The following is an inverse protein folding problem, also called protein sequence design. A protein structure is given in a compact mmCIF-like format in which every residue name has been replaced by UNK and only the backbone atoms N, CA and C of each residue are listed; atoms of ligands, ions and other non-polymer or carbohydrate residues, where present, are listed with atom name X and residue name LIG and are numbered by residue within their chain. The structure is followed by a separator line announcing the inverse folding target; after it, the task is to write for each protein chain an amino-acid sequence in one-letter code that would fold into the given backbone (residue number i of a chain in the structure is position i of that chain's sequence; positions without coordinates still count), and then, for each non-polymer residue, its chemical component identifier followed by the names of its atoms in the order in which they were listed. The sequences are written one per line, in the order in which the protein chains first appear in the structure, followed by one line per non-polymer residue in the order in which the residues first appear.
data_IF_330523707220
#
_entry.id   IF_330523707220
#
_cell.length_a   1.000
_cell.length_b   1.000
_cell.length_c   1.000
_cell.angle_alpha   90.00
_cell.angle_beta   90.00
_cell.angle_gamma   90.00
#
_symmetry.space_group_name_H-M   'P 1'
#
loop_
_entity.id
_entity.type
_entity.pdbx_description
1 polymer ?
#
# COMPACT_ATOMS: atom_id res chain seq x y z
N UNK A 1 -3.80 -14.78 6.64
CA UNK A 1 -2.26 -15.97 6.22
C UNK A 1 -1.71 -16.14 5.25
N UNK A 2 -0.48 -16.39 5.68
CA UNK A 2 0.62 -16.58 4.56
C UNK A 2 1.56 -18.34 4.87
N UNK A 3 2.09 -18.56 4.08
CA UNK A 3 2.48 -19.97 4.22
C UNK A 3 2.91 -20.06 2.50
N UNK A 4 4.22 -20.58 2.92
CA UNK A 4 4.54 -22.07 2.01
C UNK A 4 4.60 -23.23 1.62
N UNK A 5 3.86 -23.26 -0.09
CA UNK A 5 3.49 -24.14 0.09
C UNK A 5 4.24 -24.85 -0.82
N UNK A 6 4.42 -26.42 -0.94
CA UNK A 6 5.15 -27.16 -1.35
C UNK A 6 4.09 -27.96 -2.56
N UNK A 7 4.81 -28.00 -3.41
CA UNK A 7 3.72 -28.35 -5.25
C UNK A 7 4.76 -29.57 -5.69
N UNK A 8 4.02 -30.48 -6.38
CA UNK A 8 4.80 -31.61 -7.25
C UNK A 8 5.54 -32.44 -6.37
N UNK A 9 6.59 -32.55 -7.06
CA UNK A 9 8.16 -33.59 -6.50
C UNK A 9 7.31 -34.77 -5.74
N UNK A 10 8.56 -35.53 -5.21
CA UNK A 10 8.04 -37.12 -4.64
C UNK A 10 8.19 -37.15 -3.46
N UNK A 11 7.43 -37.05 -2.39
CA UNK A 11 7.44 -37.32 -1.10
C UNK A 11 7.98 -39.03 -0.67
N UNK A 12 9.16 -38.95 0.29
CA UNK A 12 9.55 -40.07 0.59
C UNK A 12 8.70 -40.81 1.61
N UNK A 13 8.19 -41.89 1.71
CA UNK A 13 7.47 -43.12 1.56
C UNK A 13 8.21 -44.38 1.98
N UNK A 14 7.81 -44.90 3.01
CA UNK A 14 8.41 -46.23 3.44
C UNK A 14 6.79 -47.27 3.19
N UNK A 15 6.90 -48.00 1.87
CA UNK A 15 6.10 -48.99 1.65
C UNK A 15 6.52 -50.55 2.52
N UNK A 16 5.25 -50.66 2.87
CA UNK A 16 5.20 -51.99 3.78
C UNK A 16 3.74 -53.12 2.81
N UNK A 17 4.48 -53.57 1.75
CA UNK A 17 3.42 -54.56 1.09
C UNK A 17 3.93 -55.92 1.44
N UNK A 18 2.69 -56.34 1.74
CA UNK A 18 2.16 -57.58 2.66
C UNK A 18 1.97 -58.52 1.69
N UNK A 19 2.58 -59.92 1.97
CA UNK A 19 2.30 -60.71 0.78
C UNK A 19 1.21 -61.67 1.32
N UNK A 20 -0.31 -61.76 0.73
CA UNK A 20 -1.59 -62.25 1.45
C UNK A 20 -1.50 -63.61 1.96
N UNK A 21 -0.60 -64.04 0.91
CA UNK A 21 -0.05 -65.85 1.36
C UNK A 21 0.43 -65.98 2.29
N UNK A 22 1.48 -65.38 2.83
CA UNK A 22 1.94 -65.42 3.66
C UNK A 22 1.71 -64.97 4.91
N UNK A 23 0.42 -64.06 4.69
CA UNK A 23 -0.66 -63.80 6.00
C UNK A 23 -1.15 -65.11 6.32
N UNK A 24 -1.91 -65.63 5.88
CA UNK A 24 -2.99 -66.94 5.64
C UNK A 24 -1.93 -68.35 5.77
N UNK A 25 -0.50 -68.28 5.42
CA UNK A 25 0.16 -69.33 6.40
C UNK A 25 0.91 -69.52 7.41
N UNK A 26 0.78 -67.96 8.24
CA UNK A 26 1.06 -67.86 9.37
C UNK A 26 -0.37 -67.56 10.38
N UNK A 27 -1.54 -67.56 9.90
CA UNK A 27 -2.66 -67.30 10.34
C UNK A 27 -2.43 -65.86 11.06
N UNK A 28 -1.82 -65.13 10.48
CA UNK A 28 -1.94 -63.64 11.47
C UNK A 28 -2.93 -62.37 10.75
N UNK A 29 -3.77 -61.75 11.45
CA UNK A 29 -4.69 -60.58 10.63
C UNK A 29 -3.49 -59.70 10.58
N UNK A 30 -4.32 -58.75 9.90
CA UNK A 30 -3.93 -57.85 8.91
C UNK A 30 -3.08 -56.36 10.27
N UNK A 31 -4.75 -56.42 10.67
CA UNK A 31 -4.68 -55.17 12.50
C UNK A 31 -3.75 -55.65 13.04
N UNK A 32 -2.69 -56.99 13.59
CA UNK A 32 -2.11 -57.25 14.00
C UNK A 32 -0.72 -56.74 13.61
N UNK A 33 -0.44 -56.39 12.45
CA UNK A 33 0.79 -56.32 11.52
C UNK A 33 0.64 -54.97 12.08
N UNK A 34 -0.73 -53.79 11.51
CA UNK A 34 -0.75 -52.38 12.08
C UNK A 34 -0.35 -52.04 13.18
N UNK A 35 -1.19 -52.38 14.35
CA UNK A 35 -0.86 -52.60 15.44
C UNK A 35 0.96 -52.91 16.51
N UNK A 36 1.41 -53.57 15.28
CA UNK A 36 2.80 -53.77 15.44
C UNK A 36 3.54 -52.70 15.40
N UNK A 37 3.68 -51.79 14.22
CA UNK A 37 4.19 -51.23 13.34
C UNK A 37 3.72 -49.64 14.49
N UNK A 38 2.56 -49.25 14.50
CA UNK A 38 2.39 -48.42 15.56
C UNK A 38 2.90 -48.39 16.95
N UNK A 39 3.07 -49.60 17.57
CA UNK A 39 3.52 -50.30 18.89
C UNK A 39 5.26 -49.39 18.88
N UNK A 40 6.09 -50.22 17.34
CA UNK A 40 7.48 -50.00 17.34
C UNK A 40 8.14 -49.09 16.73
N UNK A 41 7.10 -48.05 16.72
CA UNK A 41 7.65 -46.46 16.30
C UNK A 41 7.29 -45.51 17.40
N UNK A 42 7.34 -45.55 18.94
CA UNK A 42 7.08 -44.17 19.88
C UNK A 42 8.25 -44.63 20.94
N UNK A 43 8.52 -43.61 21.09
CA UNK A 43 9.58 -43.02 22.14
C UNK A 43 8.47 -43.67 23.64
N UNK A 44 9.40 -43.99 24.74
CA UNK A 44 8.60 -44.55 25.81
C UNK A 44 9.74 -43.59 26.84
N UNK A 45 9.08 -42.93 28.00
CA UNK A 45 10.09 -42.18 29.01
C UNK A 45 9.94 -43.28 30.18
N UNK A 46 10.60 -43.40 31.10
CA UNK A 46 11.09 -44.28 31.82
C UNK A 46 11.68 -43.63 33.69
N UNK A 47 10.68 -42.34 33.48
CA UNK A 47 11.40 -40.85 34.70
C UNK A 47 12.74 -41.22 34.55
N UNK A 48 12.89 -40.77 35.90
CA UNK A 48 14.26 -40.47 36.47
C UNK A 48 14.52 -41.65 37.69
N UNK A 49 15.67 -41.94 37.20
CA UNK A 49 16.47 -42.34 38.87
C UNK A 49 16.95 -41.93 39.38
N UNK A 50 17.09 -41.71 40.99
CA UNK A 50 18.32 -40.74 41.63
C UNK A 50 19.22 -41.76 41.84
N UNK A 51 20.67 -41.72 41.68
CA UNK A 51 21.75 -42.20 42.36
C UNK A 51 22.83 -41.26 42.60
N UNK A 52 23.37 -41.64 43.76
CA UNK A 52 24.62 -40.82 44.35
C UNK A 52 24.18 -39.45 44.62
N UNK A 53 22.62 -39.14 44.79
CA UNK A 53 22.32 -37.49 44.61
C UNK A 53 22.37 -36.83 43.16
N UNK A 54 22.28 -37.56 41.98
CA UNK A 54 22.06 -37.35 41.16
C UNK A 54 21.14 -37.89 40.10
N UNK A 55 19.86 -37.31 39.54
CA UNK A 55 18.88 -38.20 38.28
C UNK A 55 19.38 -38.69 37.43
N UNK A 56 19.19 -39.67 36.87
CA UNK A 56 19.77 -40.31 35.98
C UNK A 56 18.15 -40.35 35.43
N UNK A 57 18.11 -39.87 33.80
CA UNK A 57 17.24 -39.52 33.17
C UNK A 57 16.91 -40.90 32.78
N UNK A 58 15.90 -42.17 32.15
CA UNK A 58 15.60 -43.04 31.37
C UNK A 58 15.12 -42.88 30.64
N UNK A 59 15.24 -43.19 29.01
CA UNK A 59 14.36 -43.40 27.97
C UNK A 59 14.56 -44.17 27.29
N UNK A 60 13.75 -44.52 27.03
CA UNK A 60 13.04 -45.86 25.87
C UNK A 60 13.18 -45.08 24.24
N UNK A 61 14.27 -45.35 23.64
CA UNK A 61 14.31 -45.07 22.33
C UNK A 61 13.83 -45.98 21.15
N UNK A 62 12.78 -45.53 20.29
CA UNK A 62 11.76 -46.82 19.50
C UNK A 62 11.33 -46.42 17.93
N UNK A 63 12.32 -44.93 17.57
CA UNK A 63 12.02 -44.32 16.66
C UNK A 63 12.70 -45.31 15.42
N UNK A 64 11.37 -45.53 14.39
CA UNK A 64 12.20 -46.04 13.11
C UNK A 64 13.21 -45.15 12.40
N UNK A 65 14.29 -45.54 11.59
CA UNK A 65 15.35 -44.30 11.17
C UNK A 65 15.35 -45.46 9.91
N UNK A 66 15.48 -46.00 9.71
CA UNK A 66 15.91 -47.18 8.58
C UNK A 66 15.02 -48.10 7.89
N UNK A 67 14.62 -48.50 6.93
CA UNK A 67 14.34 -49.67 6.07
C UNK A 67 14.59 -51.35 7.51
N UNK A 68 15.35 -51.29 7.86
CA UNK A 68 16.25 -52.68 8.66
C UNK A 68 15.41 -52.49 10.43
N UNK A 69 14.92 -51.51 11.04
CA UNK A 69 13.67 -51.08 11.87
C UNK A 69 13.08 -51.75 11.44
N UNK A 70 12.40 -51.30 10.37
CA UNK A 70 10.86 -51.85 10.29
C UNK A 70 11.27 -53.56 9.57
N UNK A 71 12.12 -53.87 9.31
CA UNK A 71 11.94 -55.01 8.76
C UNK A 71 11.93 -56.12 10.35
N UNK A 72 12.61 -55.88 11.12
CA UNK A 72 12.97 -56.74 12.30
C UNK A 72 12.01 -56.42 13.33
N UNK A 73 10.65 -55.89 12.66
CA UNK A 73 9.35 -55.58 13.92
C UNK A 73 9.09 -57.23 14.16
N UNK A 74 8.90 -57.16 15.37
CA UNK A 74 8.19 -58.24 15.73
C UNK A 74 6.75 -58.79 15.91
N UNK A 75 6.60 -59.51 15.25
CA UNK A 75 4.71 -59.85 15.17
C UNK A 75 4.38 -61.08 15.82
N UNK A 76 5.53 -61.49 16.41
CA UNK A 76 4.66 -62.46 17.47
C UNK A 76 5.99 -63.85 16.91
N UNK A 77 5.64 -65.28 17.75
CA UNK A 77 6.26 -65.93 17.97
C UNK A 77 5.70 -67.55 17.03
N UNK A 78 6.46 -67.88 15.85
CA UNK A 78 5.80 -69.21 15.56
C UNK A 78 5.29 -70.37 17.08
N UNK A 79 4.80 -71.15 15.92
CA UNK A 79 4.73 -72.21 17.19
C UNK A 79 5.84 -73.28 17.55
N UNK A 80 6.60 -72.57 16.79
CA UNK A 80 8.16 -74.00 17.50
C UNK A 80 9.16 -72.85 17.92
N UNK A 81 8.64 -71.49 18.37
CA UNK A 81 9.90 -70.30 19.09
C UNK A 81 10.43 -69.23 18.72
N UNK A 82 10.25 -69.85 17.27
CA UNK A 82 11.31 -68.25 16.30
C UNK A 82 9.95 -67.33 16.22
N UNK A 83 10.84 -66.35 16.03
CA UNK A 83 10.27 -64.79 16.25
C UNK A 83 10.19 -64.79 14.29
N UNK A 84 9.19 -64.36 14.93
CA UNK A 84 8.29 -64.09 13.60
C UNK A 84 8.10 -62.03 13.19
N UNK A 85 9.34 -61.47 12.36
CA UNK A 85 9.50 -60.57 11.47
C UNK A 85 8.80 -60.40 10.91
N UNK A 86 8.64 -58.99 10.18
CA UNK A 86 7.78 -58.04 9.48
C UNK A 86 8.43 -58.49 7.94
N UNK A 87 9.66 -58.53 7.96
CA UNK A 87 10.50 -59.59 6.78
C UNK A 87 9.78 -60.46 6.44
N UNK A 88 9.55 -61.13 6.97
CA UNK A 88 8.89 -62.45 6.73
C UNK A 88 7.87 -63.02 6.26
N UNK A 89 7.02 -61.52 6.29
CA UNK A 89 5.51 -61.52 5.78
C UNK A 89 5.56 -60.45 4.75
N UNK A 90 6.05 -59.26 4.90
CA UNK A 90 6.08 -58.12 4.14
C UNK A 90 7.19 -57.82 2.98
N UNK A 91 6.92 -57.32 2.41
CA UNK A 91 8.49 -56.71 1.55
C UNK A 91 8.25 -54.83 2.30
N UNK A 92 9.28 -54.46 2.14
CA UNK A 92 9.69 -53.24 2.79
C UNK A 92 10.98 -52.38 1.90
N UNK A 93 9.98 -51.96 1.01
CA UNK A 93 10.31 -50.63 0.44
C UNK A 93 10.39 -49.12 0.61
N UNK A 94 11.58 -48.27 -0.29
CA UNK A 94 11.30 -47.07 -0.21
C UNK A 94 10.69 -46.20 -1.31
N UNK A 95 9.22 -45.97 -1.26
CA UNK A 95 8.80 -45.85 -2.75
C UNK A 95 8.16 -44.22 -2.42
N UNK A 96 7.33 -43.17 -3.60
CA UNK A 96 6.96 -42.40 -3.72
C UNK A 96 5.24 -42.33 -2.95
N UNK A 97 5.22 -41.36 -2.26
CA UNK A 97 4.17 -40.99 -1.90
C UNK A 97 2.80 -41.25 -2.84
N UNK A 98 1.41 -41.12 -2.83
CA UNK A 98 0.78 -41.26 -3.94
C UNK A 98 0.50 -39.97 -4.26
N UNK A 99 0.69 -39.09 -5.40
CA UNK A 99 0.74 -37.90 -5.50
C UNK A 99 -0.72 -37.34 -5.79
N UNK A 100 -0.71 -36.03 -4.99
CA UNK A 100 -2.19 -35.36 -5.50
C UNK A 100 -1.68 -34.40 -6.27
N UNK A 101 -0.38 -34.29 -7.21
CA UNK A 101 -0.30 -32.93 -8.07
C UNK A 101 1.29 -33.43 -8.53
N UNK A 102 0.88 -33.20 -9.79
CA UNK A 102 2.66 -32.75 -10.72
C UNK A 102 2.63 -31.48 -11.00
N UNK A 103 4.04 -31.31 -11.07
CA UNK A 103 4.09 -30.05 -11.54
C UNK A 103 5.76 -30.11 -12.67
N UNK A 104 5.63 -29.72 -14.17
CA UNK A 104 6.54 -30.04 -15.15
C UNK A 104 6.91 -28.33 -15.66
N UNK A 105 8.64 -28.50 -15.78
CA UNK A 105 9.27 -27.19 -15.59
C UNK A 105 9.33 -27.48 -17.50
N UNK A 106 8.39 -26.32 -17.94
CA UNK A 106 8.90 -26.34 -19.24
C UNK A 106 9.10 -26.94 -20.37
N UNK A 107 8.12 -28.54 -19.80
CA UNK A 107 8.30 -29.61 -20.60
C UNK A 107 9.47 -30.34 -20.69
N UNK A 108 10.06 -30.17 -19.77
CA UNK A 108 11.95 -30.68 -19.60
C UNK A 108 11.74 -31.80 -18.63
N UNK A 109 10.52 -32.20 -17.74
CA UNK A 109 10.61 -32.96 -16.55
C UNK A 109 9.87 -32.43 -15.65
N UNK A 110 9.85 -33.36 -14.82
CA UNK A 110 9.23 -33.10 -13.62
C UNK A 110 9.62 -32.84 -12.60
N UNK A 111 9.62 -31.73 -11.70
CA UNK A 111 10.61 -30.54 -10.52
C UNK A 111 9.32 -30.88 -9.42
N UNK A 112 10.22 -30.57 -8.19
CA UNK A 112 9.87 -30.03 -6.90
C UNK A 112 9.57 -28.41 -6.71
N UNK A 113 8.15 -27.81 -6.52
CA UNK A 113 8.49 -26.61 -6.91
C UNK A 113 7.85 -25.93 -5.07
N UNK A 114 7.83 -24.60 -5.11
CA UNK A 114 7.26 -24.14 -4.20
C UNK A 114 6.37 -22.81 -4.37
N UNK A 115 5.01 -22.21 -3.56
CA UNK A 115 4.59 -21.28 -3.88
C UNK A 115 4.53 -20.50 -2.68
N UNK A 116 4.97 -19.18 -2.80
CA UNK A 116 5.13 -18.18 -1.81
C UNK A 116 3.50 -17.61 -1.70
N UNK A 117 2.71 -17.82 -0.30
CA UNK A 117 1.56 -16.96 -0.41
C UNK A 117 1.69 -15.87 0.87
N UNK A 118 1.15 -14.39 0.49
CA UNK A 118 1.98 -13.31 1.07
C UNK A 118 0.47 -13.26 1.98
N UNK A 119 0.94 -12.63 3.25
CA UNK A 119 0.03 -12.94 4.20
C UNK A 119 -1.85 -11.47 3.37
N UNK A 120 -2.18 -11.23 3.74
CA UNK A 120 -3.19 -10.16 3.10
C UNK A 120 -2.79 -9.53 3.81
N UNK A 121 -3.06 -7.58 3.06
CA UNK A 121 -3.07 -6.36 3.52
C UNK A 121 -0.93 -6.10 3.77
N UNK A 122 -0.38 -6.94 3.42
CA UNK A 122 0.81 -6.72 3.15
C UNK A 122 1.43 -6.09 1.64
N UNK A 123 2.12 -5.19 1.81
CA UNK A 123 3.06 -4.78 0.71
C UNK A 123 3.38 -6.21 -0.06
N UNK A 124 3.09 -6.92 -0.96
CA UNK A 124 3.37 -7.81 -1.76
C UNK A 124 4.84 -7.40 -2.57
N UNK A 125 5.35 -6.20 -2.70
CA UNK A 125 6.86 -5.75 -3.57
C UNK A 125 8.08 -6.62 -2.37
N UNK A 126 8.02 -5.56 -1.24
CA UNK A 126 8.68 -5.51 -0.23
C UNK A 126 8.98 -6.89 0.48
N UNK A 127 7.23 -8.01 0.37
CA UNK A 127 7.64 -9.61 0.85
C UNK A 127 8.42 -10.07 -0.67
N UNK A 128 8.51 -9.95 -1.61
CA UNK A 128 8.95 -10.83 -2.53
C UNK A 128 10.83 -10.25 -2.92
N UNK A 129 10.81 -8.87 -2.73
CA UNK A 129 12.19 -8.49 -2.33
C UNK A 129 12.80 -9.07 -1.27
N UNK A 130 12.30 -8.79 0.05
CA UNK A 130 12.97 -9.98 1.06
C UNK A 130 13.19 -11.66 0.89
N UNK A 131 12.17 -12.25 0.07
CA UNK A 131 12.14 -13.72 -0.19
C UNK A 131 13.15 -14.02 -0.94
N UNK A 132 13.70 -13.11 -2.16
CA UNK A 132 14.78 -13.27 -3.16
C UNK A 132 16.51 -12.84 -2.29
N UNK A 133 16.05 -11.92 -1.58
CA UNK A 133 17.09 -11.43 -0.59
C UNK A 133 17.54 -12.72 0.51
N UNK A 134 16.81 -13.44 0.80
CA UNK A 134 16.61 -14.80 1.39
C UNK A 134 17.35 -15.58 1.02
N UNK A 135 16.40 -16.18 -0.18
CA UNK A 135 17.10 -16.97 -1.09
C UNK A 135 18.34 -16.89 -1.35
N UNK A 136 19.48 -15.75 -1.78
CA UNK A 136 20.50 -15.47 -2.45
C UNK A 136 21.61 -15.91 -1.14
N UNK A 137 20.86 -14.95 -0.03
CA UNK A 137 22.07 -14.83 1.23
C UNK A 137 22.51 -16.38 1.73
N UNK A 138 21.13 -16.76 1.99
CA UNK A 138 21.10 -18.12 3.07
C UNK A 138 20.66 -18.92 2.27
N UNK A 139 20.25 -19.48 1.35
CA UNK A 139 19.26 -20.88 1.09
C UNK A 139 20.59 -21.12 -0.23
N UNK A 140 20.75 -20.51 -1.38
CA UNK A 140 21.58 -20.69 -2.75
C UNK A 140 23.32 -21.23 -1.79
N UNK A 141 23.66 -20.77 -0.65
CA UNK A 141 25.42 -21.37 -0.40
C UNK A 141 25.34 -22.89 0.24
N UNK A 142 23.68 -22.46 0.60
CA UNK A 142 23.43 -24.05 1.57
C UNK A 142 23.14 -25.51 0.50
N UNK A 143 22.83 -25.05 -0.70
CA UNK A 143 22.58 -26.23 -1.58
C UNK A 143 23.16 -27.11 -2.07
N UNK A 144 22.78 -28.41 -2.03
CA UNK A 144 23.96 -28.88 -2.42
C UNK A 144 24.03 -29.06 -3.93
N UNK A 145 25.27 -29.27 -4.95
CA UNK A 145 25.95 -29.10 -6.12
C UNK A 145 24.92 -29.57 -6.67
N UNK A 146 24.68 -28.79 -7.87
CA UNK A 146 23.92 -29.38 -8.99
C UNK A 146 22.03 -28.78 -8.68
N UNK A 147 21.66 -28.44 -7.64
CA UNK A 147 20.62 -28.02 -7.24
C UNK A 147 20.62 -26.52 -7.29
N UNK A 148 19.63 -25.71 -8.61
CA UNK A 148 19.57 -24.64 -8.70
C UNK A 148 17.44 -24.09 -8.66
N UNK A 149 17.47 -23.28 -7.66
CA UNK A 149 16.19 -22.15 -7.32
C UNK A 149 15.72 -21.72 -8.93
N UNK A 150 14.94 -22.14 -9.69
CA UNK A 150 14.36 -21.10 -10.64
C UNK A 150 12.90 -20.78 -10.10
N UNK A 151 13.15 -19.74 -10.57
CA UNK A 151 11.89 -18.60 -10.40
C UNK A 151 10.86 -18.72 -11.47
N UNK A 152 9.72 -19.22 -11.16
CA UNK A 152 8.68 -19.11 -12.62
C UNK A 152 7.55 -18.16 -12.67
N UNK A 153 7.46 -17.68 -11.50
CA UNK A 153 6.37 -16.15 -11.49
C UNK A 153 6.84 -15.61 -10.71
N UNK A 154 6.69 -14.35 -10.86
CA UNK A 154 7.69 -12.87 -10.21
C UNK A 154 6.66 -12.11 -10.49
N UNK A 155 5.58 -11.91 -9.36
CA UNK A 155 4.64 -10.74 -9.56
C UNK A 155 5.45 -8.84 -9.77
N UNK A 156 6.50 -9.08 -9.26
CA UNK A 156 7.83 -7.61 -8.76
C UNK A 156 7.78 -6.90 -10.03
N UNK A 157 8.12 -7.66 -11.03
CA UNK A 157 8.14 -7.47 -12.52
C UNK A 157 6.73 -6.13 -12.91
N UNK A 158 5.86 -7.15 -13.10
CA UNK A 158 4.58 -6.30 -13.44
C UNK A 158 4.38 -4.61 -12.09
N UNK A 159 4.73 -5.50 -10.96
CA UNK A 159 4.65 -4.20 -10.29
C UNK A 159 5.31 -2.75 -10.38
N UNK A 160 6.72 -2.96 -10.89
CA UNK A 160 7.61 -2.26 -10.81
C UNK A 160 7.52 -1.44 -12.48
N UNK A 161 6.93 -2.56 -13.64
CA UNK A 161 6.57 -2.33 -14.67
C UNK A 161 5.14 -0.54 -14.64
N UNK A 162 4.12 -1.16 -13.70
CA UNK A 162 2.95 0.05 -13.71
C UNK A 162 3.11 1.05 -12.83
N UNK A 163 4.74 0.92 -11.77
CA UNK A 163 5.15 2.28 -11.52
C UNK A 163 5.51 2.80 -12.65
N UNK A 164 6.78 2.43 -13.33
CA UNK A 164 7.32 3.04 -14.09
C UNK A 164 6.76 3.91 -15.50
N UNK A 165 5.13 3.06 -15.94
CA UNK A 165 4.53 3.51 -16.56
C UNK A 165 3.80 4.46 -16.30
N UNK A 166 3.46 4.80 -14.70
CA UNK A 166 2.43 5.96 -13.86
C UNK A 166 3.33 7.13 -14.21
N UNK A 167 4.67 6.54 -13.90
CA UNK A 167 5.82 8.28 -13.58
C UNK A 167 5.96 8.60 -14.76
N UNK A 168 5.97 7.75 -15.84
CA UNK A 168 6.35 8.47 -17.26
C UNK A 168 4.75 9.12 -17.67
N UNK A 169 3.72 8.52 -17.63
CA UNK A 169 2.63 9.21 -17.80
C UNK A 169 2.39 10.19 -17.39
N UNK A 170 2.43 10.31 -15.70
CA UNK A 170 2.45 11.32 -14.87
C UNK A 170 3.27 12.72 -15.32
N UNK A 171 4.52 12.66 -15.64
CA UNK A 171 5.45 13.36 -16.33
C UNK A 171 5.03 13.72 -17.72
N UNK A 172 4.67 13.05 -18.77
CA UNK A 172 4.39 13.09 -20.20
C UNK A 172 3.13 14.50 -20.15
N UNK A 173 1.92 13.86 -19.08
CA UNK A 173 0.67 14.70 -18.69
C UNK A 173 1.56 16.09 -18.13
N UNK A 174 2.36 16.04 -16.99
CA UNK A 174 3.25 17.71 -16.84
C UNK A 174 3.43 18.44 -17.69
N UNK A 175 4.22 17.99 -18.62
CA UNK A 175 4.64 18.86 -19.91
C UNK A 175 3.71 19.15 -20.90
N UNK A 176 2.29 18.62 -20.99
CA UNK A 176 1.64 18.79 -22.11
C UNK A 176 1.01 19.28 -21.84
N UNK A 177 0.40 19.79 -20.37
CA UNK A 177 -0.52 20.52 -19.91
C UNK A 177 0.19 21.79 -20.03
N UNK A 178 1.89 21.98 -18.97
CA UNK A 178 2.83 22.86 -19.25
C UNK A 178 2.86 23.69 -20.51
N UNK A 179 2.63 23.06 -21.58
CA UNK A 179 2.50 23.61 -23.04
C UNK A 179 1.56 24.47 -23.14
N UNK A 180 0.42 23.59 -23.19
CA UNK A 180 -0.86 23.80 -23.43
C UNK A 180 -1.14 25.16 -22.33
N UNK A 181 -0.63 25.45 -21.29
CA UNK A 181 -1.05 26.57 -20.81
C UNK A 181 -0.02 27.61 -21.10
N UNK A 182 1.09 27.57 -21.22
CA UNK A 182 2.36 28.64 -22.34
C UNK A 182 1.20 29.41 -23.33
N UNK A 183 0.90 28.22 -24.11
CA UNK A 183 0.02 28.86 -25.22
C UNK A 183 -0.98 29.40 -25.34
N UNK A 184 -2.20 29.56 -24.41
CA UNK A 184 -2.72 29.66 -24.31
C UNK A 184 -2.61 31.72 -23.49
N UNK A 185 -2.55 30.91 -22.37
CA UNK A 185 -1.97 32.14 -21.48
C UNK A 185 -0.97 33.30 -21.73
N UNK A 186 0.04 33.08 -22.55
CA UNK A 186 0.95 33.89 -22.70
C UNK A 186 1.86 34.72 -21.69
N UNK A 187 1.46 34.30 -20.61
CA UNK A 187 1.45 35.21 -19.08
C UNK A 187 2.15 34.08 -17.89
N UNK A 188 3.07 33.50 -17.55
CA UNK A 188 4.08 32.31 -16.85
C UNK A 188 3.28 32.34 -15.51
N UNK A 189 2.73 33.42 -14.68
CA UNK A 189 2.47 33.39 -13.47
C UNK A 189 0.70 33.04 -13.22
N UNK A 190 0.03 32.96 -14.46
CA UNK A 190 -1.69 32.88 -14.32
C UNK A 190 -1.53 31.25 -14.35
N UNK A 191 -0.98 30.98 -15.74
CA UNK A 191 -0.59 29.68 -15.80
C UNK A 191 -0.12 28.67 -14.97
N UNK A 192 0.65 29.24 -13.91
CA UNK A 192 1.19 28.36 -12.40
C UNK A 192 0.62 28.07 -11.69
N UNK A 193 -0.96 28.73 -11.40
CA UNK A 193 -1.80 28.87 -10.81
C UNK A 193 -2.29 27.47 -11.48
N UNK A 194 -3.14 27.11 -12.65
CA UNK A 194 -3.52 26.08 -13.00
C UNK A 194 -2.70 24.77 -12.55
N UNK A 195 -1.53 24.89 -13.52
CA UNK A 195 -0.28 23.93 -13.01
C UNK A 195 -0.07 23.33 -11.53
N UNK A 196 -0.31 24.08 -10.98
CA UNK A 196 -0.30 23.44 -9.00
C UNK A 196 -1.47 23.35 -8.60
N UNK A 197 -2.47 23.26 -9.22
CA UNK A 197 -3.48 23.12 -8.53
C UNK A 197 -4.26 21.75 -8.97
N UNK A 198 -4.17 21.21 -10.39
CA UNK A 198 -3.83 19.67 -10.65
C UNK A 198 -3.39 18.80 -9.72
N UNK A 199 -1.92 18.80 -9.56
CA UNK A 199 -1.55 17.88 -8.71
C UNK A 199 -1.99 17.82 -7.02
N UNK A 200 -2.41 18.97 -6.32
CA UNK A 200 -2.57 19.00 -5.54
C UNK A 200 -4.24 18.45 -5.25
N UNK A 201 -4.86 18.92 -6.56
CA UNK A 201 -6.67 18.37 -6.55
C UNK A 201 -6.04 16.65 -6.19
N UNK A 202 -5.54 15.98 -7.59
CA UNK A 202 -4.76 14.76 -7.21
C UNK A 202 -4.54 14.35 -5.68
N UNK A 203 -3.57 14.73 -5.04
CA UNK A 203 -2.77 14.44 -3.87
C UNK A 203 -3.69 14.47 -2.67
N UNK A 204 -5.03 15.09 -2.77
CA UNK A 204 -5.61 15.54 -2.14
C UNK A 204 -7.21 14.30 -1.90
N UNK A 205 -7.39 14.10 -3.54
CA UNK A 205 -8.24 12.44 -3.56
C UNK A 205 -7.55 11.92 -3.06
N UNK A 206 -6.31 11.05 -3.03
CA UNK A 206 -5.72 10.29 -2.89
C UNK A 206 -5.83 10.09 -0.91
N UNK A 207 -6.11 11.25 -0.41
CA UNK A 207 -5.87 11.40 1.01
C UNK A 207 -6.94 10.78 1.25
N UNK A 208 -7.85 11.15 1.06
CA UNK A 208 -9.59 10.71 1.11
C UNK A 208 -9.71 9.34 1.04
N UNK A 209 -9.22 8.86 -0.15
CA UNK A 209 -9.39 7.60 -0.48
C UNK A 209 -8.64 6.77 0.82
N UNK A 210 -7.61 6.87 1.33
CA UNK A 210 -6.81 6.31 2.05
C UNK A 210 -7.33 5.96 3.44
N UNK A 211 -8.15 7.72 3.63
CA UNK A 211 -8.84 7.42 5.23
C UNK A 211 -10.19 6.58 4.89
N UNK A 212 -11.07 6.88 3.56
CA UNK A 212 -12.10 6.31 3.58
C UNK A 212 -12.73 4.26 2.91
N UNK A 213 -10.81 4.11 3.17
CA UNK A 213 -10.41 2.86 2.34
C UNK A 213 -10.85 2.17 1.06
N UNK A 214 -10.87 3.43 0.07
CA UNK A 214 -11.35 2.72 -0.83
C UNK A 214 -10.05 2.68 -1.69
N UNK A 215 -10.02 1.07 -2.61
CA UNK A 215 -8.79 0.86 -3.59
C UNK A 215 -8.77 1.84 -4.26
N UNK A 216 -7.52 2.11 -5.47
CA UNK A 216 -7.37 2.41 -6.22
C UNK A 216 -7.79 1.64 -7.32
N UNK A 217 -8.81 1.81 -8.17
CA UNK A 217 -9.36 0.65 -9.23
C UNK A 217 -9.32 1.48 -10.53
N UNK A 218 -9.79 1.29 -11.39
CA UNK A 218 -9.93 1.86 -12.58
C UNK A 218 -11.42 2.49 -12.86
N UNK A 219 -12.32 2.54 -12.00
CA UNK A 219 -13.17 3.12 -11.86
C UNK A 219 -13.26 4.49 -11.20
N UNK A 220 -12.71 4.21 -9.68
CA UNK A 220 -12.18 5.02 -9.11
C UNK A 220 -11.40 6.13 -9.29
N UNK A 221 -10.51 6.05 -10.59
CA UNK A 221 -9.56 6.69 -10.74
C UNK A 221 -10.32 6.91 -11.99
N UNK A 222 -10.97 6.73 -12.97
CA UNK A 222 -11.76 7.26 -14.05
C UNK A 222 -12.60 8.58 -13.66
N UNK A 223 -13.06 8.58 -12.26
CA UNK A 223 -14.13 9.46 -11.44
C UNK A 223 -13.09 10.53 -11.05
N UNK A 224 -11.88 10.01 -10.82
CA UNK A 224 -10.75 11.47 -10.46
C UNK A 224 -10.57 12.45 -12.15
N UNK A 225 -10.50 11.36 -13.06
CA UNK A 225 -10.19 12.33 -14.38
C UNK A 225 -11.49 12.72 -14.94
N UNK A 226 -12.17 12.52 -14.48
CA UNK A 226 -13.82 13.20 -15.08
C UNK A 226 -13.65 14.38 -14.17
N UNK A 227 -13.66 14.36 -12.94
CA UNK A 227 -13.42 15.33 -11.90
C UNK A 227 -12.77 16.45 -11.84
N UNK A 228 -11.48 15.74 -12.72
CA UNK A 228 -10.25 16.87 -13.00
C UNK A 228 -10.50 17.75 -13.96
N UNK A 229 -11.21 17.12 -15.17
CA UNK A 229 -11.33 17.74 -16.46
C UNK A 229 -12.37 19.15 -15.84
N UNK A 230 -13.46 19.17 -15.00
CA UNK A 230 -14.35 19.77 -14.99
C UNK A 230 -13.64 21.14 -14.03
N UNK A 231 -12.38 20.44 -12.91
CA UNK A 231 -12.33 21.62 -11.94
C UNK A 231 -11.08 22.54 -12.54
N UNK A 232 -10.04 21.88 -13.96
CA UNK A 232 -9.96 23.15 -14.46
C UNK A 232 -10.65 23.98 -15.71
N UNK A 233 -11.47 23.54 -16.19
CA UNK A 233 -12.26 24.66 -17.13
C UNK A 233 -12.87 25.69 -15.98
N UNK A 234 -13.48 25.26 -14.93
CA UNK A 234 -13.83 26.45 -14.18
C UNK A 234 -12.49 27.19 -13.62
N UNK A 235 -11.15 26.49 -13.41
CA UNK A 235 -9.63 27.29 -12.95
C UNK A 235 -9.49 28.27 -13.83
N UNK A 236 -9.46 28.12 -15.48
CA UNK A 236 -9.21 28.62 -16.36
C UNK A 236 -10.17 29.93 -16.60
N UNK A 237 -11.61 29.46 -16.69
CA UNK A 237 -12.48 30.43 -17.02
C UNK A 237 -12.55 31.51 -16.10
N UNK A 238 -11.94 31.31 -14.79
CA UNK A 238 -11.82 32.59 -13.61
C UNK A 238 -10.59 33.06 -13.66
N UNK A 239 -9.21 32.57 -14.52
CA UNK A 239 -8.12 33.25 -14.26
C UNK A 239 -8.01 34.18 -15.55
N UNK A 240 -8.84 33.31 -16.71
CA UNK A 240 -9.22 34.62 -17.68
C UNK A 240 -9.91 35.48 -17.64
N UNK A 241 -11.18 35.24 -16.89
CA UNK A 241 -12.16 36.52 -16.50
C UNK A 241 -11.11 37.40 -15.28
N UNK A 242 -10.53 37.45 -14.61
CA UNK A 242 -9.53 38.22 -14.22
C UNK A 242 -8.84 38.98 -14.43
N UNK A 243 -8.11 38.39 -15.44
CA UNK A 243 -7.18 38.85 -16.59
C UNK A 243 -8.11 40.20 -17.52
N UNK A 244 -9.43 39.76 -17.71
CA UNK A 244 -10.81 40.63 -18.44
C UNK A 244 -10.80 41.82 -17.48
N UNK A 245 -10.87 41.78 -16.96
CA UNK A 245 -11.04 42.72 -15.71
C UNK A 245 -10.38 43.55 -15.45
N UNK A 246 -9.12 42.92 -15.07
CA UNK A 246 -7.71 43.85 -15.04
C UNK A 246 -7.52 44.67 -15.74
N UNK A 247 -7.62 44.45 -17.53
CA UNK A 247 -6.99 44.68 -18.77
C UNK A 247 -8.48 46.28 -18.84
N UNK A 248 -9.82 45.75 -18.60
CA UNK A 248 -10.55 46.92 -18.35
C UNK A 248 -10.48 47.78 -17.42
N UNK A 249 -9.55 47.32 -16.30
CA UNK A 249 -9.59 48.43 -14.81
C UNK A 249 -8.27 49.42 -15.67
N UNK A 250 -7.53 48.42 -16.82
CA UNK A 250 -6.05 49.76 -17.20
C UNK A 250 -6.64 50.67 -18.14
N UNK A 251 -7.39 49.67 -18.91
CA UNK A 251 -7.76 51.10 -20.38
C UNK A 251 -8.57 51.93 -20.14
N UNK A 252 -9.58 51.74 -19.24
CA UNK A 252 -10.71 52.91 -18.54
C UNK A 252 -9.75 54.24 -17.47
N UNK A 253 -8.39 53.63 -17.75
CA UNK A 253 -7.71 55.11 -17.43
C UNK A 253 -8.25 55.63 -15.96
N UNK A 254 -8.20 55.17 -15.15
CA UNK A 254 -8.18 55.69 -13.36
C UNK A 254 -6.80 54.69 -12.33
N UNK A 255 -6.18 55.83 -12.62
CA UNK A 255 -4.94 55.67 -11.77
C UNK A 255 -5.88 55.39 -10.31
N UNK A 256 -5.86 54.12 -9.98
CA UNK A 256 -6.19 54.19 -7.93
C UNK A 256 -4.66 54.52 -7.54
N UNK A 257 -5.15 55.70 -6.81
CA UNK A 257 -3.92 55.73 -5.65
C UNK A 257 -3.98 55.21 -4.54
N UNK A 258 -3.02 54.31 -4.42
CA UNK A 258 -2.61 53.38 -3.46
C UNK A 258 -2.04 53.91 -2.03
N UNK A 259 -3.00 54.37 -1.22
CA UNK A 259 -3.39 54.65 -0.11
C UNK A 259 -3.34 54.07 1.17
N UNK A 260 -2.04 54.27 2.09
CA UNK A 260 -1.55 53.08 2.95
C UNK A 260 -2.70 54.17 4.12
N UNK A 261 -3.31 53.14 5.08
CA UNK A 261 -4.17 54.06 6.08
C UNK A 261 -3.52 52.58 7.22
N UNK A 262 -3.14 53.00 8.51
CA UNK A 262 -2.61 51.86 9.65
C UNK A 262 -2.45 51.22 9.48
N UNK A 263 -1.47 50.37 8.43
CA UNK A 263 -0.94 49.28 7.97
C UNK A 263 -1.85 48.35 7.10
N UNK A 264 -3.16 48.87 6.55
CA UNK A 264 -4.13 48.41 5.62
C UNK A 264 -3.71 48.73 4.12
N UNK A 265 -3.78 47.95 2.99
CA UNK A 265 -4.00 48.26 1.86
C UNK A 265 -5.32 48.89 1.84
N UNK A 266 -5.63 49.96 1.04
CA UNK A 266 -7.19 50.52 0.83
C UNK A 266 -7.39 50.93 -0.56
N UNK A 267 -7.91 50.42 -1.82
CA UNK A 267 -7.85 50.09 -2.95
C UNK A 267 -9.34 51.65 -3.37
N UNK A 268 -9.02 52.91 -3.53
CA UNK A 268 -10.35 53.76 -3.78
C UNK A 268 -10.51 53.64 -5.51
N UNK A 269 -11.92 53.72 -5.72
CA UNK A 269 -11.87 53.14 -7.61
C UNK A 269 -12.59 54.46 -8.12
N UNK A 270 -12.39 55.93 -7.52
CA UNK A 270 -12.40 57.07 -7.79
C UNK A 270 -10.81 57.84 -7.57
N UNK A 271 -10.73 58.87 -8.83
CA UNK A 271 -9.38 59.94 -8.40
C UNK A 271 -9.81 60.80 -7.42
N UNK A 272 -9.39 60.70 -6.21
CA UNK A 272 -9.81 61.95 -5.31
C UNK A 272 -9.18 63.06 -5.28
N UNK A 273 -9.98 64.01 -6.61
CA UNK A 273 -9.41 65.56 -6.54
C UNK A 273 -9.38 66.43 -5.08
N UNK A 274 -8.37 66.08 -4.27
CA UNK A 274 -7.72 66.40 -2.95
C UNK A 274 -8.37 68.10 -2.71
N UNK A 275 -9.26 68.54 -3.33
CA UNK A 275 -10.03 69.88 -3.54
C UNK A 275 -11.34 69.86 -2.96
N UNK A 276 -12.12 68.45 -3.43
CA UNK A 276 -13.18 68.42 -3.59
C UNK A 276 -14.05 67.61 -2.17
N UNK A 277 -12.86 66.48 -1.26
CA UNK A 277 -13.34 66.41 -0.07
C UNK A 277 -13.29 67.33 1.22
N UNK A 278 -12.86 68.21 1.03
CA UNK A 278 -13.32 69.95 1.97
C UNK A 278 -14.52 70.24 2.71
N UNK A 279 -15.24 70.16 1.04
CA UNK A 279 -16.98 69.83 1.34
C UNK A 279 -17.78 69.14 1.04
N UNK A 280 -17.44 68.04 0.75
CA UNK A 280 -18.11 66.82 1.15
C UNK A 280 -18.15 66.39 2.42
N UNK A 281 -17.34 66.24 3.33
CA UNK A 281 -17.66 65.75 4.76
C UNK A 281 -18.69 66.84 5.37
N UNK A 282 -19.39 67.40 4.48
CA UNK A 282 -20.69 67.97 5.34
C UNK A 282 -21.97 67.99 4.68
N UNK A 283 -22.04 66.67 3.46
CA UNK A 283 -23.22 66.90 3.43
C UNK A 283 -23.39 65.39 2.13
N UNK A 284 -22.52 64.34 2.75
CA UNK A 284 -22.97 63.23 1.96
C UNK A 284 -23.64 62.11 3.53
N UNK A 285 -25.09 62.10 3.12
CA UNK A 285 -25.47 60.99 3.64
C UNK A 285 -25.83 59.65 2.57
N UNK A 286 -24.71 59.13 2.08
CA UNK A 286 -24.57 57.76 1.07
C UNK A 286 -23.81 57.21 1.32
N UNK A 287 -24.37 55.80 1.36
CA UNK A 287 -23.19 54.53 1.68
C UNK A 287 -21.97 54.54 0.74
N UNK A 288 -21.05 54.29 1.12
CA UNK A 288 -19.75 54.32 0.67
C UNK A 288 -19.40 52.83 0.69
N UNK A 289 -19.36 51.84 -0.08
CA UNK A 289 -19.00 50.58 -0.84
C UNK A 289 -17.01 50.22 -0.59
N UNK A 290 -16.92 49.59 0.93
CA UNK A 290 -15.72 49.83 0.54
C UNK A 290 -15.20 48.42 0.51
N UNK A 291 -14.42 48.44 -0.45
CA UNK A 291 -13.64 46.32 -0.25
C UNK A 291 -12.55 46.49 0.62
N UNK A 292 -13.14 46.12 1.59
CA UNK A 292 -11.59 45.56 2.62
C UNK A 292 -10.79 44.10 2.54
N UNK A 293 -9.93 44.47 1.50
CA UNK A 293 -9.36 42.82 1.08
C UNK A 293 -8.30 42.93 2.66
N UNK A 294 -8.92 42.41 3.27
CA UNK A 294 -8.16 41.55 5.26
C UNK A 294 -7.19 40.72 4.27
N UNK A 295 -6.02 40.66 4.10
CA UNK A 295 -4.78 39.62 3.94
C UNK A 295 -4.79 38.70 4.80
N UNK A 296 -5.46 38.56 5.59
CA UNK A 296 -5.54 37.10 6.41
C UNK A 296 -6.46 35.88 6.08
N UNK A 297 -7.06 35.61 5.06
CA UNK A 297 -7.82 34.80 4.79
C UNK A 297 -8.25 34.52 3.59
N UNK A 298 -6.81 34.21 2.62
CA UNK A 298 -7.03 34.02 1.20
C UNK A 298 -7.15 32.32 1.17
N UNK A 299 -8.57 32.01 1.71
CA UNK A 299 -9.67 30.73 2.02
C UNK A 299 -10.89 31.01 2.11
N UNK A 300 -11.65 31.58 1.64
CA UNK A 300 -13.55 31.56 1.52
C UNK A 300 -14.01 32.23 0.43
N UNK A 301 -14.72 31.55 -0.91
CA UNK A 301 -15.62 32.07 -1.52
C UNK A 301 -16.82 32.72 -0.42
N UNK A 302 -17.15 33.87 -0.79
CA UNK A 302 -18.63 34.45 -0.15
C UNK A 302 -19.03 35.53 -1.24
N UNK A 303 -20.14 34.75 -2.10
CA UNK A 303 -21.48 35.03 -1.45
C UNK A 303 -21.85 36.80 -1.10
N UNK A 304 -23.14 37.17 -2.22
CA UNK A 304 -23.88 37.95 -1.40
C UNK A 304 -24.74 37.76 0.07
N UNK A 305 -24.46 38.91 1.17
CA UNK A 305 -25.34 39.18 2.17
C UNK A 305 -25.36 40.20 2.66
N UNK A 306 -26.86 40.78 2.71
CA UNK A 306 -27.64 41.87 2.68
C UNK A 306 -27.50 41.97 4.52
N UNK A 307 -26.90 43.55 4.77
CA UNK A 307 -26.98 43.74 6.21
C UNK A 307 -28.99 44.38 6.54
N UNK A 308 -29.50 43.72 7.60
CA UNK A 308 -30.42 43.85 8.21
C UNK A 308 -29.97 43.72 9.95
N UNK A 309 -29.82 45.00 10.61
CA UNK A 309 -30.57 44.95 11.77
C UNK A 309 -30.42 46.55 12.36
N UNK A 310 -31.56 47.54 12.32
CA UNK A 310 -31.35 49.01 12.96
C UNK A 310 -31.56 48.75 14.40
N UNK A 311 -31.34 49.94 14.58
CA UNK A 311 -31.84 50.60 16.20
C UNK A 311 -30.97 50.33 17.35
N UNK A 312 -29.80 51.13 17.78
CA UNK A 312 -30.36 52.88 17.81
C UNK A 312 -29.58 53.67 19.12
N UNK A 313 -28.41 54.20 19.09
CA UNK A 313 -28.31 55.54 20.03
C UNK A 313 -27.65 56.13 19.53
N UNK A 314 -27.83 57.57 19.61
CA UNK A 314 -26.49 58.47 18.91
C UNK A 314 -26.16 59.34 20.51
N UNK A 315 -25.36 60.15 19.55
CA UNK A 315 -23.55 60.55 20.10
C UNK A 315 -23.07 61.49 20.92
N UNK A 316 -22.06 61.56 20.75
CA UNK A 316 -20.93 62.83 21.08
C UNK A 316 -19.64 62.67 21.50
N UNK A 317 -18.48 63.86 20.71
CA UNK A 317 -17.26 64.05 20.33
C UNK A 317 -16.07 63.24 19.72
N UNK A 318 -16.18 63.68 18.83
CA UNK A 318 -15.61 64.61 18.40
C UNK A 318 -13.61 65.02 18.13
N UNK A 319 -13.13 65.03 17.02
CA UNK A 319 -11.89 65.41 16.80
C UNK A 319 -10.61 65.48 17.32
N UNK A 320 -9.67 64.75 16.85
CA UNK A 320 -8.38 65.84 16.99
C UNK A 320 -7.67 65.17 15.48
N UNK A 321 -7.25 65.59 14.37
CA UNK A 321 -6.70 65.26 13.43
C UNK A 321 -4.74 66.49 14.02
N UNK A 322 -4.02 65.55 13.69
CA UNK A 322 -2.49 65.47 14.33
C UNK A 322 -2.00 65.82 12.65
N UNK A 323 -1.70 66.58 12.02
CA UNK A 323 -0.56 67.04 10.37
C UNK A 323 0.69 66.97 11.23
N UNK A 324 1.48 66.15 10.84
CA UNK A 324 2.96 66.00 11.07
C UNK A 324 4.24 65.08 9.80
N UNK A 325 4.33 64.95 9.38
CA UNK A 325 5.33 65.85 8.26
C UNK A 325 6.61 65.57 8.75
N UNK A 326 7.18 64.63 7.85
CA UNK A 326 8.77 64.37 7.51
C UNK A 326 9.44 63.37 7.38
N UNK A 327 9.73 62.67 6.26
CA UNK A 327 11.43 62.82 5.65
C UNK A 327 12.16 62.12 7.03
N UNK A 328 12.40 60.98 6.81
CA UNK A 328 14.12 60.30 7.27
C UNK A 328 14.25 59.07 7.44
N UNK A 329 14.53 57.79 6.67
CA UNK A 329 15.43 56.78 6.88
C UNK A 329 14.22 55.39 7.37
#
# INVERSE_FOLDING_TARGET
MSQVASVGGFVKQYQVTIDPNRLLAYNIPITKIMDAIRKSNRDVEGRVIEFSGVEYMVRGRGYIRDISDIENIPLGTSAEGTPLLLKDIARIQLGPEIRRGLIDLDGKGEVAGGIVIVRFGENVLSVIDRVKDKIARDINPSLPKGVKIVVTYDRSELIRAAIGTLREEIIKLTVAVSAVCIVFLFHLPSALVVILTLPIAILMSFILMYYMGVTANIMSLSGIAIAIGAMVDASIIMVENAHKKLEEWQSQGRQGSQVWVDGHLVLFDEPADTCHLRHACNTFDGELEVVVLDTAQLGQVVSSGFIDDGVGESPSEACSIGSQGRVGV
#
